data_IF_244977884681
#
_entry.id   IF_244977884681
#
_cell.length_a   1.000
_cell.length_b   1.000
_cell.length_c   1.000
_cell.angle_alpha   90.00
_cell.angle_beta   90.00
_cell.angle_gamma   90.00
#
_symmetry.space_group_name_H-M   'P 1'
#
loop_
_entity.id
_entity.type
_entity.pdbx_description
1 polymer ?
#
# COMPACT_ATOMS: atom_id res chain seq x y z
N UNK A 1 18.99 11.44 7.59
CA UNK A 1 18.46 9.88 8.34
C UNK A 1 19.42 9.09 8.81
N UNK A 2 18.60 8.72 10.19
CA UNK A 2 19.42 8.17 10.66
C UNK A 2 20.13 6.49 10.05
N UNK A 3 21.05 6.17 10.93
CA UNK A 3 21.47 4.77 9.90
C UNK A 3 20.54 3.49 10.10
N UNK A 4 19.55 3.35 10.87
CA UNK A 4 18.37 2.48 10.94
C UNK A 4 17.32 2.41 9.72
N UNK A 5 17.36 3.85 9.63
CA UNK A 5 16.19 4.43 8.45
C UNK A 5 16.34 4.39 6.85
N UNK A 6 18.07 4.31 6.84
CA UNK A 6 18.75 4.21 5.59
C UNK A 6 18.40 2.73 5.29
N UNK A 7 19.00 1.56 6.08
CA UNK A 7 18.26 0.46 6.07
C UNK A 7 17.06 0.42 5.40
N UNK A 8 15.81 0.77 6.42
CA UNK A 8 15.01 0.82 6.19
C UNK A 8 14.19 0.95 4.93
N UNK A 9 14.80 2.29 4.48
CA UNK A 9 14.36 2.70 3.08
C UNK A 9 14.87 1.84 1.87
N UNK A 10 16.06 0.92 2.40
CA UNK A 10 16.52 0.03 1.49
C UNK A 10 15.52 -0.95 1.40
N UNK A 11 15.26 -1.63 2.27
CA UNK A 11 14.51 -2.98 2.43
C UNK A 11 12.88 -2.12 1.71
N UNK A 12 12.42 -0.84 1.83
CA UNK A 12 11.15 -0.84 1.05
C UNK A 12 11.48 -0.69 -0.31
N UNK A 13 12.62 0.16 -0.85
CA UNK A 13 12.96 0.18 -2.35
C UNK A 13 13.26 -1.25 -2.73
N UNK A 14 14.01 -2.12 -1.99
CA UNK A 14 14.02 -3.74 -2.86
C UNK A 14 12.67 -4.32 -2.80
N UNK A 15 11.76 -4.14 -1.87
CA UNK A 15 10.59 -4.87 -1.93
C UNK A 15 9.35 -4.05 -2.80
N UNK A 16 9.52 -2.78 -3.02
CA UNK A 16 9.12 -1.92 -4.23
C UNK A 16 9.12 -2.40 -5.49
N UNK A 17 10.62 -2.15 -5.93
CA UNK A 17 11.35 -2.86 -7.11
C UNK A 17 10.58 -4.13 -7.85
N UNK A 18 10.45 -4.89 -6.53
CA UNK A 18 9.94 -6.30 -7.25
C UNK A 18 8.24 -6.17 -7.20
N UNK A 19 7.69 -5.19 -6.57
CA UNK A 19 5.95 -5.22 -6.92
C UNK A 19 5.48 -4.48 -8.13
N UNK A 20 6.80 -4.41 -9.06
CA UNK A 20 6.46 -4.26 -10.13
C UNK A 20 6.19 -5.03 -11.10
N UNK A 21 6.26 -6.00 -10.67
CA UNK A 21 5.61 -7.53 -11.72
C UNK A 21 4.50 -7.67 -11.33
N UNK A 22 3.63 -7.17 -9.68
CA UNK A 22 2.64 -7.41 -9.22
C UNK A 22 1.61 -6.93 -10.36
N UNK A 23 0.37 -7.80 -10.40
CA UNK A 23 -0.16 -7.83 -11.24
C UNK A 23 -1.24 -6.36 -11.02
N UNK A 24 -2.14 -5.95 -11.63
CA UNK A 24 -2.91 -4.75 -11.01
C UNK A 24 -2.21 -3.19 -10.17
N UNK A 25 -1.40 -3.58 -9.74
CA UNK A 25 -0.33 -2.81 -8.68
C UNK A 25 -0.28 -1.36 -9.78
N UNK A 26 -0.74 -0.25 -9.24
CA UNK A 26 -0.79 1.05 -10.06
C UNK A 26 0.40 2.14 -9.40
N UNK A 27 0.39 1.92 -8.16
CA UNK A 27 1.14 2.66 -6.72
C UNK A 27 1.71 1.98 -6.00
N UNK A 28 3.06 2.10 -5.27
CA UNK A 28 3.35 1.65 -4.07
C UNK A 28 3.86 2.85 -3.67
N UNK A 29 3.72 3.33 -2.38
CA UNK A 29 3.49 4.71 -1.85
C UNK A 29 4.61 4.50 -0.14
N UNK A 30 5.34 4.64 0.09
CA UNK A 30 6.15 4.91 1.53
C UNK A 30 5.42 5.93 2.05
N UNK A 31 4.55 5.69 3.70
CA UNK A 31 3.87 6.12 4.29
C UNK A 31 4.09 5.97 5.76
N UNK A 32 3.67 6.95 6.46
CA UNK A 32 3.93 6.40 8.38
C UNK A 32 5.13 7.35 8.27
N UNK A 33 5.72 6.95 9.65
CA UNK A 33 6.69 7.50 10.46
C UNK A 33 8.22 7.53 9.85
N UNK A 34 8.07 6.71 8.65
CA UNK A 34 9.19 6.94 7.56
C UNK A 34 9.43 7.46 6.61
N UNK A 35 8.24 7.74 6.15
CA UNK A 35 8.49 8.61 5.03
C UNK A 35 8.28 10.40 5.89
N UNK A 36 7.67 10.62 6.83
CA UNK A 36 8.13 11.75 8.08
C UNK A 36 9.32 12.23 8.56
N UNK A 37 10.30 11.05 8.68
CA UNK A 37 11.12 11.34 9.30
C UNK A 37 11.14 11.04 10.68
N UNK A 38 10.20 10.57 11.02
CA UNK A 38 9.72 10.39 12.84
C UNK A 38 10.07 9.28 13.09
N UNK A 39 10.49 7.77 12.46
CA UNK A 39 10.57 6.53 12.59
C UNK A 39 11.71 6.37 13.73
N UNK A 40 11.35 5.44 14.47
CA UNK A 40 11.99 4.90 15.55
C UNK A 40 12.90 3.67 14.74
N UNK A 41 13.80 3.07 16.05
CA UNK A 41 14.23 1.36 16.04
C UNK A 41 13.06 0.82 15.95
N UNK A 42 12.28 1.11 16.14
CA UNK A 42 11.02 0.08 16.89
C UNK A 42 10.29 -0.05 15.54
N UNK A 43 10.05 0.95 14.62
CA UNK A 43 8.83 1.05 13.62
C UNK A 43 9.19 0.13 12.54
N UNK A 44 7.74 -0.01 11.90
CA UNK A 44 7.65 -0.54 10.83
C UNK A 44 7.91 -0.07 9.49
N UNK A 45 7.93 -0.56 8.33
CA UNK A 45 8.03 0.22 6.94
C UNK A 45 6.12 -0.02 6.64
N UNK A 46 5.46 1.35 6.36
CA UNK A 46 3.90 1.44 6.07
C UNK A 46 3.99 1.44 4.49
N UNK A 47 3.30 0.77 3.95
CA UNK A 47 3.17 0.90 2.48
C UNK A 47 1.60 1.43 2.20
N UNK A 48 1.45 1.85 1.33
CA UNK A 48 -0.08 2.33 0.71
C UNK A 48 -0.02 2.21 -0.83
N UNK A 49 -0.75 0.75 -1.05
CA UNK A 49 -1.07 0.21 -2.11
C UNK A 49 -2.05 0.66 -2.92
N UNK A 50 -1.70 1.67 -4.41
CA UNK A 50 -2.88 1.32 -5.36
C UNK A 50 -3.02 0.54 -6.20
N UNK A 51 -4.33 0.03 -6.24
CA UNK A 51 -4.63 -0.87 -7.28
C UNK A 51 -5.63 -0.67 -8.56
N UNK A 52 -5.04 -0.76 -8.94
CA UNK A 52 -6.31 -0.61 -10.14
C UNK A 52 -8.42 -1.34 -9.97
N UNK A 53 -9.08 -0.43 -10.30
CA UNK A 53 -10.23 -0.92 -10.09
C UNK A 53 -10.53 -2.22 -9.86
N UNK A 54 -11.84 -2.41 -9.26
CA UNK A 54 -12.47 -4.05 -9.33
C UNK A 54 -11.34 -5.59 -9.09
N UNK A 55 -9.93 -5.09 -8.76
CA UNK A 55 -8.43 -6.02 -9.15
C UNK A 55 -7.85 -5.89 -7.35
N UNK A 56 -8.68 -5.29 -6.45
CA UNK A 56 -8.03 -5.29 -5.11
C UNK A 56 -7.67 -6.75 -4.52
N UNK A 57 -8.30 -7.72 -4.69
CA UNK A 57 -8.30 -9.01 -3.80
C UNK A 57 -6.87 -9.33 -4.93
N UNK A 58 -6.99 -9.74 -6.14
CA UNK A 58 -5.66 -10.26 -6.92
C UNK A 58 -4.81 -9.22 -6.54
N UNK A 59 -4.68 -8.06 -6.95
CA UNK A 59 -3.55 -7.15 -6.13
C UNK A 59 -3.03 -7.36 -4.95
N UNK A 60 -3.84 -7.59 -4.05
CA UNK A 60 -3.63 -7.66 -2.73
C UNK A 60 -2.59 -9.15 -2.57
N UNK A 61 -3.30 -10.72 -3.47
CA UNK A 61 -2.70 -11.57 -3.18
C UNK A 61 -0.95 -11.63 -3.39
N UNK A 62 -0.79 -10.98 -4.82
CA UNK A 62 0.43 -11.39 -5.47
C UNK A 62 1.32 -9.86 -4.38
N UNK A 63 0.88 -8.76 -4.19
CA UNK A 63 1.51 -7.96 -3.55
C UNK A 63 1.91 -8.93 -1.82
N UNK A 64 1.21 -9.52 -1.66
CA UNK A 64 1.09 -10.18 -0.25
C UNK A 64 2.58 -11.65 -0.71
N UNK A 65 2.23 -12.11 -1.48
CA UNK A 65 3.08 -13.02 -2.03
C UNK A 65 4.65 -12.53 -2.08
N UNK A 66 5.25 -11.50 -2.81
CA UNK A 66 6.31 -11.29 -3.59
C UNK A 66 6.85 -10.46 -1.96
N UNK A 67 5.74 -9.97 -0.90
CA UNK A 67 6.95 -9.16 0.13
C UNK A 67 6.46 -10.22 1.28
N UNK A 68 5.91 -11.60 1.03
CA UNK A 68 6.71 -12.41 1.99
C UNK A 68 7.93 -13.45 1.42
N UNK A 69 7.82 -13.85 -0.43
CA UNK A 69 8.77 -14.10 -0.65
C UNK A 69 10.63 -13.21 -0.40
N UNK A 70 10.25 -11.84 0.08
CA UNK A 70 11.17 -11.01 0.07
C UNK A 70 11.54 -11.45 1.52
N UNK A 71 11.14 -11.78 2.49
CA UNK A 71 11.55 -12.06 4.02
C UNK A 71 11.16 -10.59 4.86
N UNK A 72 10.54 -9.69 4.10
CA UNK A 72 10.57 -8.57 4.96
C UNK A 72 9.34 -7.94 5.23
N UNK A 73 8.05 -8.96 5.10
CA UNK A 73 6.74 -8.93 5.48
C UNK A 73 6.23 -8.84 7.45
N UNK A 74 5.46 -7.87 7.40
CA UNK A 74 5.69 -7.34 8.82
C UNK A 74 4.83 -9.08 9.31
N UNK A 75 5.51 -10.01 10.27
CA UNK A 75 4.86 -10.82 10.93
C UNK A 75 4.75 -10.99 12.52
N UNK A 76 3.80 -11.06 13.02
CA UNK A 76 3.32 -11.68 14.48
C UNK A 76 3.96 -10.14 15.02
N UNK A 77 4.99 -10.07 16.40
CA UNK A 77 5.76 -9.76 17.11
C UNK A 77 7.05 -8.84 16.32
N UNK A 78 7.48 -9.47 15.32
CA UNK A 78 8.27 -8.85 14.81
C UNK A 78 8.19 -7.87 13.50
N UNK A 79 8.15 -6.57 14.12
CA UNK A 79 7.63 -5.32 13.85
C UNK A 79 8.92 -4.44 13.30
N UNK A 80 10.15 -4.30 14.27
CA UNK A 80 10.86 -3.68 13.80
C UNK A 80 11.78 -3.77 11.80
N UNK A 81 11.45 -2.71 11.10
CA UNK A 81 12.32 -2.40 9.67
C UNK A 81 11.59 -3.63 8.91
N UNK A 82 10.02 -4.36 8.90
CA UNK A 82 9.66 -4.96 8.63
C UNK A 82 8.04 -4.09 7.94
N UNK A 83 7.87 -4.74 6.74
CA UNK A 83 6.73 -4.03 6.30
C UNK A 83 5.62 -4.43 6.25
N UNK A 84 4.70 -3.44 6.86
CA UNK A 84 3.37 -3.59 6.70
C UNK A 84 2.64 -3.18 5.64
N UNK A 85 1.58 -4.02 5.11
CA UNK A 85 0.94 -3.71 3.49
C UNK A 85 -0.92 -3.42 4.73
N UNK A 86 -0.57 -2.34 5.01
CA UNK A 86 -1.97 -1.93 6.22
C UNK A 86 -2.63 -1.14 5.19
N UNK A 87 -2.22 -0.77 4.09
CA UNK A 87 -3.43 -0.16 3.45
C UNK A 87 -3.19 0.03 1.72
N UNK A 88 -4.62 -0.43 1.48
CA UNK A 88 -4.86 -0.18 -0.31
C UNK A 88 -6.29 0.62 -0.04
N UNK A 89 -5.86 1.10 -1.72
CA UNK A 89 -7.22 1.66 -2.38
C UNK A 89 -7.50 1.44 -3.50
N UNK A 90 -8.24 1.68 -4.46
CA UNK A 90 -8.51 1.47 -6.08
C UNK A 90 -8.32 2.60 -6.38
N UNK A 91 -7.66 2.84 -7.95
CA UNK A 91 -7.83 3.55 -9.30
C UNK A 91 -9.22 4.84 -8.64
N UNK A 92 -10.24 4.13 -8.30
CA UNK A 92 -11.52 4.93 -8.40
C UNK A 92 -11.83 5.22 -6.81
N UNK A 93 -11.12 5.79 -6.07
CA UNK A 93 -11.01 5.33 -4.42
C UNK A 93 -9.95 6.17 -3.93
N UNK A 94 -9.19 7.15 -4.85
CA UNK A 94 -7.90 7.65 -4.08
C UNK A 94 -8.23 8.98 -3.26
N UNK A 95 -9.46 9.09 -2.55
CA UNK A 95 -9.71 10.15 -1.78
C UNK A 95 -9.51 9.52 -0.51
N UNK A 96 -8.12 10.18 0.62
CA UNK A 96 -8.36 9.56 1.88
C UNK A 96 -9.23 10.18 2.89
N UNK A 97 -10.40 9.04 3.56
CA UNK A 97 -10.67 9.95 4.26
C UNK A 97 -10.78 9.36 5.36
N UNK A 98 -11.13 9.42 6.54
CA UNK A 98 -11.95 11.54 6.76
C UNK A 98 -11.11 12.44 6.48
N UNK A 99 -11.18 13.46 6.19
CA UNK A 99 -10.65 14.79 5.86
C UNK A 99 -10.12 15.51 7.35
N UNK A 100 -9.53 15.09 7.93
CA UNK A 100 -8.62 15.41 9.22
C UNK A 100 -7.46 15.73 9.39
N UNK A 101 -6.71 16.90 10.37
CA UNK A 101 -5.69 16.75 11.06
C UNK A 101 -4.62 15.41 10.55
N UNK A 102 -5.06 14.12 11.54
CA UNK A 102 -4.57 13.54 11.27
C UNK A 102 -4.32 12.67 10.01
N UNK A 103 -5.30 12.38 9.11
CA UNK A 103 -5.03 11.89 7.81
C UNK A 103 -4.22 12.93 7.13
N UNK A 104 -4.35 14.20 6.76
CA UNK A 104 -3.21 15.16 6.21
C UNK A 104 -1.86 14.49 7.00
N UNK A 105 -1.42 15.01 8.07
CA UNK A 105 -0.31 14.80 8.68
C UNK A 105 0.42 13.17 8.29
N UNK A 106 -0.58 11.96 8.08
CA UNK A 106 -0.07 10.90 7.95
C UNK A 106 0.30 10.80 6.05
N UNK A 107 -1.11 11.27 5.22
CA UNK A 107 -1.03 11.01 3.83
C UNK A 107 -0.38 12.07 3.06
N UNK A 108 -0.08 13.05 3.73
CA UNK A 108 0.33 14.59 2.86
C UNK A 108 1.72 14.08 2.27
N UNK A 109 3.02 13.27 3.26
CA UNK A 109 3.82 13.00 3.22
C UNK A 109 4.62 12.24 2.58
N UNK A 110 3.21 11.05 1.74
CA UNK A 110 3.70 9.96 0.67
C UNK A 110 4.51 9.69 0.25
N UNK A 111 5.31 9.01 -0.14
CA UNK A 111 6.68 9.59 -1.06
C UNK A 111 6.27 8.10 -2.18
N UNK A 112 6.50 8.45 -3.59
CA UNK A 112 6.22 6.77 -4.68
C UNK A 112 7.69 6.30 -4.56
N UNK A 113 7.13 5.04 -4.16
CA UNK A 113 7.98 4.42 -4.38
C UNK A 113 7.78 3.46 -5.94
N UNK A 114 7.13 3.19 -6.60
CA UNK A 114 6.65 2.66 -7.49
C UNK A 114 5.55 3.74 -8.15
N UNK A 115 5.20 4.32 -9.34
CA UNK A 115 4.27 4.88 -9.95
C UNK A 115 3.98 4.49 -11.43
N UNK A 116 2.85 4.06 -11.75
CA UNK A 116 2.10 3.19 -12.60
C UNK A 116 0.87 4.29 -13.51
N UNK A 117 1.26 5.10 -14.70
CA UNK A 117 -0.30 5.45 -15.16
C UNK A 117 0.20 6.90 -15.03
N UNK A 118 0.53 7.76 -14.17
CA UNK A 118 0.86 8.68 -13.35
C UNK A 118 -0.16 9.29 -12.04
N UNK A 119 -0.39 7.71 -11.30
CA UNK A 119 -0.83 7.34 -10.15
C UNK A 119 -0.87 8.33 -9.27
N UNK A 120 0.39 8.44 -9.14
CA UNK A 120 0.39 9.98 -7.61
C UNK A 120 0.07 10.89 -8.09
N UNK A 121 0.05 11.67 -9.56
CA UNK A 121 -0.54 12.92 -9.28
C UNK A 121 -2.04 12.96 -9.15
N UNK A 122 -2.07 11.51 -10.08
CA UNK A 122 -4.13 11.41 -9.77
C UNK A 122 -4.41 11.63 -8.00
N UNK A 123 -3.67 10.84 -7.64
CA UNK A 123 -3.83 10.81 -6.01
C UNK A 123 -3.87 12.36 -5.42
N UNK A 124 -2.51 13.07 -5.55
CA UNK A 124 -2.50 14.18 -5.21
C UNK A 124 -3.66 14.65 -5.62
N UNK A 125 -4.09 15.05 -6.85
CA UNK A 125 -5.18 15.55 -7.33
C UNK A 125 -6.53 15.58 -6.39
N UNK A 126 -6.77 14.28 -5.91
CA UNK A 126 -8.07 13.55 -5.47
C UNK A 126 -7.62 14.16 -3.90
N UNK A 127 -6.23 14.52 -3.22
CA UNK A 127 -6.25 14.70 -2.28
C UNK A 127 -5.37 16.09 -1.96
N UNK A 128 -5.68 17.64 -2.98
CA UNK A 128 -5.45 18.81 -2.86
C UNK A 128 -6.28 19.57 -1.59
N UNK A 129 -6.99 18.68 -0.81
CA UNK A 129 -7.68 19.32 0.60
C UNK A 129 -6.37 19.32 1.39
N UNK A 130 -5.85 18.15 1.63
CA UNK A 130 -4.12 18.28 2.69
C UNK A 130 -3.63 19.45 1.99
N UNK A 131 -2.81 20.01 0.75
CA UNK A 131 -2.26 20.97 0.59
C UNK A 131 -3.70 22.31 1.04
N UNK A 132 -4.54 22.18 0.89
CA UNK A 132 -5.75 23.81 1.09
C UNK A 132 -5.25 23.61 2.85
N UNK A 133 -5.27 22.80 3.67
CA UNK A 133 -4.68 22.83 5.08
C UNK A 133 -2.96 23.16 5.44
N UNK A 134 -3.21 23.22 4.53
CA UNK A 134 -1.10 23.98 5.01
C UNK A 134 -0.39 22.65 5.48
N UNK A 135 -0.69 21.13 4.84
CA UNK A 135 0.22 20.46 5.07
C UNK A 135 1.69 20.27 3.96
N UNK A 136 2.70 19.81 4.24
CA UNK A 136 3.05 19.55 3.08
C UNK A 136 3.19 18.22 2.02
N UNK A 137 3.22 18.72 1.17
CA UNK A 137 2.93 17.60 0.22
C UNK A 137 4.36 17.45 -0.38
N UNK A 138 4.51 16.78 -1.05
CA UNK A 138 5.77 15.49 -1.69
C UNK A 138 5.65 15.89 -2.91
N UNK A 139 6.11 16.18 -4.07
CA UNK A 139 6.26 16.32 -4.97
C UNK A 139 6.57 14.66 -5.75
N UNK A 140 6.08 14.52 -7.07
CA UNK A 140 6.39 13.31 -7.72
C UNK A 140 7.71 12.76 -8.12
N UNK A 141 8.62 12.30 -7.03
CA UNK A 141 10.01 11.84 -7.71
C UNK A 141 10.00 10.55 -6.96
N UNK A 142 9.73 9.05 -7.90
CA UNK A 142 9.51 7.92 -7.79
C UNK A 142 11.22 7.30 -7.40
N UNK A 143 10.59 7.14 -6.00
CA UNK A 143 12.42 6.67 -5.55
C UNK A 143 12.86 5.10 -5.88
N UNK A 144 12.17 4.66 -6.81
CA UNK A 144 12.55 3.46 -7.40
C UNK A 144 12.59 3.18 -8.87
N UNK A 145 13.39 3.13 -9.18
CA UNK A 145 13.92 2.95 -10.90
C UNK A 145 12.58 2.15 -11.63
N UNK A 146 11.73 2.59 -12.62
CA UNK A 146 11.82 1.58 -13.31
C UNK A 146 11.93 0.68 -13.71
N UNK A 147 11.64 -0.98 -14.01
CA UNK A 147 12.43 -1.96 -14.86
C UNK A 147 11.98 -1.62 -15.89
N UNK A 148 12.73 -2.36 -16.74
CA UNK A 148 12.24 -2.45 -18.58
C UNK A 148 11.90 -3.53 -18.71
N UNK A 149 11.92 -4.59 -17.98
CA UNK A 149 11.01 -5.83 -18.09
C UNK A 149 9.91 -5.93 -17.65
N UNK A 150 9.65 -5.93 -16.05
CA UNK A 150 8.74 -5.81 -14.98
C UNK A 150 7.24 -5.36 -16.20
N UNK A 151 7.27 -4.22 -16.37
CA UNK A 151 6.19 -3.61 -16.90
C UNK A 151 6.03 -4.64 -18.22
N UNK A 152 5.96 -5.36 -19.01
CA UNK A 152 5.56 -6.54 -20.12
C UNK A 152 5.24 -7.58 -19.17
N UNK A 153 5.85 -8.02 -18.09
CA UNK A 153 5.60 -9.42 -17.25
C UNK A 153 4.34 -9.19 -17.05
N UNK A 154 4.02 -7.84 -15.86
CA UNK A 154 2.53 -7.52 -15.68
C UNK A 154 1.84 -7.51 -16.28
N UNK A 155 2.02 -6.55 -17.71
CA UNK A 155 0.58 -6.76 -18.60
C UNK A 155 0.59 -7.65 -19.14
N UNK A 156 1.25 -8.83 -19.44
CA UNK A 156 0.84 -10.24 -19.55
C UNK A 156 -0.19 -10.59 -18.69
N UNK A 157 0.36 -10.94 -17.39
CA UNK A 157 -0.48 -11.43 -15.96
C UNK A 157 -1.90 -10.34 -15.78
N UNK A 158 -1.89 -9.23 -16.26
CA UNK A 158 -2.95 -8.24 -16.01
C UNK A 158 -3.43 -9.11 -17.04
N UNK A 159 -3.16 -9.40 -18.08
CA UNK A 159 -3.97 -9.42 -19.70
C UNK A 159 -4.32 -10.57 -19.43
N UNK A 160 -4.00 -11.79 -19.22
CA UNK A 160 -4.38 -13.59 -18.63
C UNK A 160 -5.59 -13.05 -17.45
N UNK A 161 -5.05 -12.44 -16.93
CA UNK A 161 -6.16 -11.74 -15.53
C UNK A 161 -7.62 -11.04 -15.69
N UNK A 162 -7.26 -10.76 -16.50
CA UNK A 162 -8.37 -9.09 -17.02
C UNK A 162 -10.07 -9.88 -17.42
N UNK A 163 -9.70 -10.86 -18.03
CA UNK A 163 -11.28 -11.84 -18.63
C UNK A 163 -11.81 -12.74 -17.32
N UNK A 164 -13.01 -13.50 -18.01
CA UNK A 164 -13.78 -14.22 -16.91
C UNK A 164 -13.06 -15.15 -15.67
N UNK A 165 -12.09 -15.44 -16.13
CA UNK A 165 -10.90 -16.61 -15.39
C UNK A 165 -10.55 -15.44 -14.33
N UNK A 166 -10.24 -14.33 -14.01
CA UNK A 166 -9.75 -13.14 -13.51
C UNK A 166 -11.20 -12.37 -12.58
N UNK A 167 -11.92 -12.34 -13.19
CA UNK A 167 -13.22 -11.97 -12.05
C UNK A 167 -13.61 -13.09 -11.41
N UNK A 168 -14.12 -13.91 -11.79
CA UNK A 168 -13.93 -15.17 -10.97
C UNK A 168 -13.34 -15.81 -9.87
N UNK A 169 -11.82 -15.55 -10.62
CA UNK A 169 -10.77 -15.26 -9.21
C UNK A 169 -10.30 -13.92 -8.82
N UNK A 170 -10.27 -13.17 -8.73
CA UNK A 170 -10.89 -11.77 -7.55
C UNK A 170 -12.19 -12.24 -6.83
N UNK A 171 -13.51 -12.29 -7.35
CA UNK A 171 -14.68 -13.06 -6.36
C UNK A 171 -14.16 -13.87 -5.18
N UNK A 172 -13.47 -14.79 -5.68
CA UNK A 172 -12.66 -15.96 -4.87
C UNK A 172 -11.90 -15.54 -3.86
N UNK A 173 -10.77 -14.94 -4.33
CA UNK A 173 -9.73 -14.14 -3.49
C UNK A 173 -10.35 -13.04 -2.67
N UNK A 174 -11.45 -12.48 -3.14
CA UNK A 174 -11.89 -11.31 -2.32
C UNK A 174 -12.64 -12.18 -1.20
N UNK A 175 -13.75 -12.88 -1.37
CA UNK A 175 -14.22 -14.11 -0.20
C UNK A 175 -13.34 -14.36 0.49
N UNK A 176 -12.45 -15.12 0.38
CA UNK A 176 -11.52 -15.98 1.41
C UNK A 176 -10.51 -14.95 2.42
N UNK A 177 -10.37 -13.23 1.80
CA UNK A 177 -9.79 -12.85 2.25
C UNK A 177 -10.51 -12.13 3.08
N UNK A 178 -11.56 -11.68 2.65
CA UNK A 178 -12.47 -10.65 3.68
C UNK A 178 -12.93 -11.73 4.64
N UNK A 179 -13.80 -12.93 4.71
CA UNK A 179 -13.19 -14.21 5.84
C UNK A 179 -12.19 -14.03 6.83
N UNK A 180 -11.08 -14.79 6.41
CA UNK A 180 -9.87 -14.37 7.27
C UNK A 180 -9.73 -12.72 8.16
N UNK A 181 -9.90 -12.07 7.17
CA UNK A 181 -9.70 -10.79 7.82
C UNK A 181 -10.95 -10.22 8.94
N UNK A 182 -12.07 -10.61 9.08
CA UNK A 182 -12.75 -9.96 9.49
C UNK A 182 -12.89 -11.37 10.63
N UNK A 183 -12.45 -12.46 10.54
CA UNK A 183 -12.35 -13.40 11.74
C UNK A 183 -10.86 -13.15 12.34
N UNK A 184 -10.12 -12.09 12.00
CA UNK A 184 -8.94 -12.36 13.03
C UNK A 184 -9.32 -11.75 14.44
N UNK A 185 -8.59 -12.21 15.46
CA UNK A 185 -9.11 -11.41 16.75
C UNK A 185 -8.37 -10.38 17.04
N UNK A 186 -7.59 -9.95 16.07
CA UNK A 186 -6.71 -8.22 15.99
C UNK A 186 -7.85 -7.57 15.40
N UNK A 187 -8.90 -7.73 14.55
CA UNK A 187 -9.58 -7.23 13.64
C UNK A 187 -10.87 -7.15 14.54
N UNK A 188 -11.28 -8.46 15.31
CA UNK A 188 -12.54 -8.25 16.24
C UNK A 188 -12.42 -7.36 17.47
N UNK A 189 -11.17 -7.46 18.04
CA UNK A 189 -10.60 -6.33 19.35
C UNK A 189 -10.43 -4.78 18.57
N UNK A 190 -10.52 -4.49 17.59
CA UNK A 190 -10.15 -3.09 16.92
C UNK A 190 -11.00 -2.41 17.26
N UNK A 191 -11.61 -0.94 17.60
CA UNK A 191 -12.12 0.25 17.79
C UNK A 191 -12.82 -0.03 16.76
N UNK A 192 -14.48 0.63 17.01
CA UNK A 192 -14.96 0.65 15.42
C UNK A 192 -14.70 1.85 14.55
N UNK A 193 -14.07 1.60 13.87
CA UNK A 193 -13.79 2.39 12.24
C UNK A 193 -12.36 2.54 12.00
N UNK A 194 -11.64 1.61 12.43
CA UNK A 194 -10.17 1.22 12.12
C UNK A 194 -9.77 0.36 11.12
N UNK A 195 -10.50 -0.57 11.47
CA UNK A 195 -10.48 -1.58 10.17
C UNK A 195 -11.74 -1.39 8.98
N UNK A 196 -11.50 -1.01 8.03
CA UNK A 196 -12.09 -0.94 6.63
C UNK A 196 -11.79 -2.34 5.66
N UNK A 197 -12.82 -2.73 5.73
CA UNK A 197 -12.77 -3.99 4.32
C UNK A 197 -13.83 -3.61 3.36
N UNK A 198 -13.46 -3.62 2.10
CA UNK A 198 -14.13 -2.92 1.02
C UNK A 198 -13.46 -3.67 -0.42
N UNK A 199 -14.13 -3.71 -1.44
CA UNK A 199 -13.75 -4.18 -2.88
C UNK A 199 -12.86 -2.62 -3.83
N UNK A 200 -12.35 -1.46 -2.37
CA UNK A 200 -12.20 -0.35 -3.28
C UNK A 200 -11.44 0.00 -1.67
N UNK A 201 -11.32 -0.08 -0.91
CA UNK A 201 -10.19 0.07 -0.04
C UNK A 201 -10.40 -0.78 1.34
N UNK A 202 -9.05 -0.98 1.61
CA UNK A 202 -8.82 -2.14 2.84
C UNK A 202 -7.61 -1.29 3.59
N UNK A 203 -8.21 -1.57 4.95
CA UNK A 203 -7.25 -0.11 5.91
C UNK A 203 -7.18 -1.01 7.38
N UNK A 204 -6.04 -1.16 7.79
CA UNK A 204 -5.80 -2.00 8.80
C UNK A 204 -5.03 -0.97 10.16
N UNK A 205 -5.87 -0.33 10.54
CA UNK A 205 -4.59 0.43 12.17
C UNK A 205 -4.86 -0.37 13.11
N UNK A 206 -3.70 -1.15 13.17
CA UNK A 206 -3.75 -1.49 14.76
C UNK A 206 -3.32 -0.87 15.88
N UNK A 207 -4.02 -1.15 16.88
CA UNK A 207 -3.73 -0.57 17.70
C UNK A 207 -1.69 -0.47 17.54
N UNK A 208 -1.14 0.61 17.61
CA UNK A 208 0.45 0.72 18.29
C UNK A 208 0.33 1.29 19.61
N UNK A 209 0.61 0.14 19.99
CA UNK A 209 1.06 0.52 21.72
C UNK A 209 1.95 1.41 21.95
#
# INVERSE_FOLDING_TARGET
MKVFEKEYLRRAKVVAYWLQLAPFVRMVGLNGSLSRGEAKVTSDIDFLIIAQKHRIWICRFFVTLITELSGYRRQGEKVAGMICLNRYQTTDYLDVKPHNEYHARVFSQLIPLTDIDNTYSKYLKKNDWMKKENFPVVENRSLVSESRIMPSIRALGEKILSGSFGDNLEKILGKIQKKRILTDKRTLESPKGRIRVSDKELCFHPIKE
#
